data_IF_747970116803
#
_entry.id   IF_747970116803
#
_cell.length_a   1.000
_cell.length_b   1.000
_cell.length_c   1.000
_cell.angle_alpha   90.00
_cell.angle_beta   90.00
_cell.angle_gamma   90.00
#
_symmetry.space_group_name_H-M   'P 1'
#
loop_
_entity.id
_entity.type
_entity.pdbx_description
1 polymer ?
#
# COMPACT_ATOMS: atom_id res chain seq x y z
N UNK A 1 6.73 -3.74 32.27
CA UNK A 1 6.53 -4.58 30.80
C UNK A 1 5.86 -4.86 30.06
N UNK A 2 6.48 -4.74 28.61
CA UNK A 2 5.65 -4.49 27.48
C UNK A 2 4.36 -5.23 27.41
N UNK A 3 3.16 -4.84 27.45
CA UNK A 3 2.17 -5.32 27.36
C UNK A 3 1.29 -4.67 25.86
N UNK A 4 -0.27 -5.59 26.06
CA UNK A 4 -1.35 -5.44 25.04
C UNK A 4 -1.08 -4.09 24.66
N UNK A 5 -2.16 -3.42 25.90
CA UNK A 5 -1.94 -2.08 25.91
C UNK A 5 -0.79 -0.83 25.38
N UNK A 6 0.26 -1.46 25.30
CA UNK A 6 1.68 -0.52 24.77
C UNK A 6 1.71 -1.03 23.24
N UNK A 7 0.95 -2.34 22.63
CA UNK A 7 1.30 -2.91 21.41
C UNK A 7 0.13 -1.63 20.71
N UNK A 8 -0.87 -1.89 21.45
CA UNK A 8 -1.94 -0.81 20.59
C UNK A 8 -1.78 0.18 20.65
N UNK A 9 -0.85 1.01 21.45
CA UNK A 9 -0.47 2.43 21.44
C UNK A 9 0.94 2.70 20.60
N UNK A 10 0.99 1.45 20.33
CA UNK A 10 2.48 1.65 19.23
C UNK A 10 1.80 1.65 18.08
N UNK A 11 1.06 0.75 17.90
CA UNK A 11 0.35 0.63 16.16
C UNK A 11 -0.67 2.10 15.98
N UNK A 12 -1.00 2.71 16.62
CA UNK A 12 -1.97 3.50 16.89
C UNK A 12 -1.04 4.93 16.77
N UNK A 13 -0.03 4.90 17.09
CA UNK A 13 1.59 5.52 16.76
C UNK A 13 2.40 6.05 15.78
N UNK A 14 2.19 4.86 15.14
CA UNK A 14 2.71 4.50 13.91
C UNK A 14 1.83 4.47 12.90
N UNK A 15 0.38 4.04 12.95
CA UNK A 15 -0.19 4.49 11.63
C UNK A 15 -1.06 5.58 11.51
N UNK A 16 -1.15 6.32 12.70
CA UNK A 16 -2.07 7.63 13.07
C UNK A 16 -1.51 8.64 13.15
N UNK A 17 -0.51 8.01 14.65
CA UNK A 17 0.07 9.91 14.85
C UNK A 17 1.11 10.41 13.96
N UNK A 18 1.95 9.49 13.73
CA UNK A 18 3.42 9.54 12.45
C UNK A 18 2.62 9.94 11.27
N UNK A 19 1.74 9.70 11.04
CA UNK A 19 1.24 10.16 9.07
C UNK A 19 1.05 11.19 9.38
N UNK A 20 -0.02 11.74 10.57
CA UNK A 20 -0.91 13.03 10.42
C UNK A 20 0.27 14.23 10.99
N UNK A 21 1.49 13.46 11.79
CA UNK A 21 2.43 14.72 12.04
C UNK A 21 3.21 14.96 11.08
N UNK A 22 3.76 13.92 10.13
CA UNK A 22 4.74 13.98 9.05
C UNK A 22 3.35 14.86 8.12
N UNK A 23 2.32 14.40 7.89
CA UNK A 23 1.38 15.62 6.87
C UNK A 23 1.56 17.28 7.18
N UNK A 24 1.39 17.45 8.55
CA UNK A 24 1.60 18.97 9.26
C UNK A 24 2.79 19.36 8.77
N UNK A 25 3.84 18.61 9.25
CA UNK A 25 4.81 19.09 8.45
C UNK A 25 5.08 19.89 7.43
N UNK A 26 4.63 18.62 6.48
CA UNK A 26 4.68 18.82 4.73
C UNK A 26 4.01 20.13 4.47
N UNK A 27 2.65 20.55 4.95
CA UNK A 27 1.77 21.61 5.20
C UNK A 27 3.09 22.78 5.56
N UNK A 28 3.85 23.08 6.15
CA UNK A 28 4.29 23.75 6.20
C UNK A 28 5.50 24.32 5.08
N UNK A 29 5.71 23.20 4.30
CA UNK A 29 6.49 23.98 2.98
C UNK A 29 4.97 24.60 1.68
N UNK A 30 3.84 23.64 2.10
CA UNK A 30 2.90 24.17 1.51
C UNK A 30 2.42 26.02 1.82
N UNK A 31 2.54 26.02 3.07
CA UNK A 31 1.78 27.68 3.48
C UNK A 31 2.93 28.53 3.43
N UNK A 32 4.23 28.04 3.27
CA UNK A 32 5.65 29.01 2.82
C UNK A 32 5.77 29.10 1.52
N UNK A 33 5.39 27.94 0.60
CA UNK A 33 5.48 28.43 -0.93
C UNK A 33 4.30 28.99 -0.97
N UNK A 34 3.07 28.89 -0.74
CA UNK A 34 1.91 29.60 -1.24
C UNK A 34 2.14 31.30 -0.94
N UNK A 35 3.50 31.51 0.28
CA UNK A 35 3.35 33.39 0.75
C UNK A 35 4.31 33.56 -0.06
N UNK A 36 5.36 32.92 -0.87
CA UNK A 36 6.50 32.76 -1.21
C UNK A 36 6.43 33.11 -2.89
N UNK A 37 5.17 32.54 -3.33
CA UNK A 37 4.66 32.42 -4.65
C UNK A 37 5.38 31.43 -5.58
N UNK A 38 5.46 30.31 -4.94
CA UNK A 38 6.29 29.11 -5.82
C UNK A 38 5.30 28.42 -6.76
N UNK A 39 6.14 28.26 -7.77
CA UNK A 39 5.08 28.29 -8.99
C UNK A 39 5.14 26.39 -9.03
N UNK A 40 3.87 26.03 -9.41
CA UNK A 40 3.82 24.49 -9.38
C UNK A 40 4.09 23.41 -8.25
N UNK A 41 3.78 24.01 -6.82
CA UNK A 41 4.28 23.20 -5.97
C UNK A 41 3.85 21.78 -5.85
N UNK A 42 4.22 20.95 -5.99
CA UNK A 42 4.19 19.68 -5.81
C UNK A 42 4.24 18.95 -4.34
N UNK A 43 3.20 18.41 -3.77
CA UNK A 43 3.54 17.53 -2.59
C UNK A 43 2.54 15.72 -2.32
N UNK A 44 4.25 15.26 -2.64
CA UNK A 44 3.54 13.90 -2.84
C UNK A 44 3.87 13.31 -1.42
N UNK A 45 2.63 12.47 -1.05
CA UNK A 45 2.42 11.96 0.59
C UNK A 45 2.53 10.00 -0.38
N UNK A 46 3.27 9.56 0.13
CA UNK A 46 3.27 8.31 0.15
C UNK A 46 4.44 8.00 -1.03
N UNK A 47 4.23 6.40 -1.36
CA UNK A 47 4.71 5.81 -2.32
C UNK A 47 3.92 5.11 -2.72
N UNK A 48 4.58 4.29 -4.11
CA UNK A 48 3.67 3.04 -4.52
C UNK A 48 2.53 3.75 -5.74
N UNK A 49 1.55 3.02 -6.04
CA UNK A 49 0.55 3.43 -6.91
C UNK A 49 -0.23 4.83 -5.97
N UNK A 50 -0.69 5.85 -7.26
CA UNK A 50 -1.73 6.80 -6.98
C UNK A 50 -2.86 6.61 -6.55
N UNK A 51 -3.55 6.59 -5.72
CA UNK A 51 -4.75 6.68 -4.87
C UNK A 51 -5.68 8.16 -5.64
N UNK A 52 -4.96 9.29 -5.04
CA UNK A 52 -6.25 10.58 -5.74
C UNK A 52 -5.08 11.70 -5.56
N UNK A 53 -4.91 12.49 -6.91
CA UNK A 53 -4.36 13.51 -7.11
C UNK A 53 -5.34 14.98 -6.96
N UNK A 54 -4.94 16.20 -5.84
CA UNK A 54 -5.97 16.74 -6.35
C UNK A 54 -5.13 17.97 -6.27
N UNK A 55 -4.82 18.66 -7.66
CA UNK A 55 -4.21 20.16 -7.47
C UNK A 55 -2.89 19.68 -7.22
N UNK A 56 -1.96 20.26 -5.89
CA UNK A 56 -0.93 19.93 -5.83
C UNK A 56 -0.42 19.08 -4.78
N UNK A 57 -1.82 18.30 -4.30
CA UNK A 57 -1.57 17.01 -3.48
C UNK A 57 -1.66 15.73 -4.39
N UNK A 58 -1.18 14.94 -4.06
CA UNK A 58 -0.46 13.31 -5.03
C UNK A 58 -0.30 12.54 -3.75
N UNK A 59 -1.52 11.72 -3.64
CA UNK A 59 -1.83 10.70 -2.29
C UNK A 59 -1.46 9.55 -2.95
N UNK A 60 -0.62 8.53 -2.34
CA UNK A 60 -0.10 7.18 -2.76
C UNK A 60 -0.55 6.50 -1.82
N UNK A 61 -0.60 5.21 -2.17
CA UNK A 61 -1.24 3.99 -1.27
C UNK A 61 -0.17 3.64 -0.02
N UNK A 62 0.87 4.05 -0.02
CA UNK A 62 2.08 3.48 0.93
C UNK A 62 2.09 5.10 1.98
N UNK A 63 0.99 5.80 2.50
CA UNK A 63 1.03 7.20 2.71
C UNK A 63 1.50 7.22 3.90
N UNK A 64 2.35 6.13 4.74
CA UNK A 64 3.63 6.27 5.99
C UNK A 64 4.25 6.18 5.79
N UNK A 65 5.05 5.97 4.75
CA UNK A 65 6.27 5.77 4.73
C UNK A 65 7.30 6.75 3.97
N UNK A 66 6.62 7.96 3.53
CA UNK A 66 7.38 8.82 2.60
C UNK A 66 6.20 9.83 2.44
N UNK A 67 7.18 11.26 2.91
CA UNK A 67 6.73 12.72 1.65
C UNK A 67 8.20 13.02 1.13
N UNK A 68 7.54 14.14 -0.19
CA UNK A 68 8.51 14.74 -0.93
C UNK A 68 7.10 16.08 -1.59
N UNK A 69 7.75 17.23 -0.98
CA UNK A 69 7.74 18.50 -1.78
C UNK A 69 8.85 19.23 -2.61
N UNK A 70 8.21 18.89 -3.50
CA UNK A 70 8.79 19.54 -4.89
C UNK A 70 8.16 20.92 -5.29
N UNK A 71 8.75 21.45 -6.69
CA UNK A 71 8.61 22.99 -7.29
C UNK A 71 9.51 23.32 -8.46
N UNK A 72 8.71 23.77 -9.31
CA UNK A 72 9.76 24.69 -10.52
C UNK A 72 10.88 25.39 -10.35
N UNK A 73 10.43 26.98 -9.69
CA UNK A 73 11.28 27.74 -9.19
C UNK A 73 10.44 28.69 -8.39
N UNK A 74 11.22 29.04 -7.83
CA UNK A 74 10.53 30.33 -6.67
C UNK A 74 10.36 32.25 -7.39
N UNK A 75 9.28 32.69 -7.00
CA UNK A 75 8.87 34.09 -7.80
C UNK A 75 9.78 34.98 -7.25
N UNK A 76 10.23 35.12 -6.17
CA UNK A 76 11.90 35.65 -5.62
C UNK A 76 12.75 34.65 -5.28
N UNK A 77 13.73 34.12 -5.95
CA UNK A 77 14.56 33.75 -5.32
C UNK A 77 15.67 34.65 -4.43
N UNK A 78 15.53 33.89 -3.31
CA UNK A 78 16.99 34.70 -2.23
C UNK A 78 17.32 33.71 -1.35
N UNK A 79 18.37 34.09 -0.22
CA UNK A 79 18.82 33.06 0.54
C UNK A 79 17.98 33.29 1.62
N UNK A 80 17.25 34.50 1.61
CA UNK A 80 16.00 34.15 3.04
C UNK A 80 14.50 33.59 2.40
N UNK A 81 14.63 33.26 1.23
CA UNK A 81 13.25 33.08 0.85
C UNK A 81 13.37 31.63 0.70
N UNK A 82 15.00 30.73 0.39
CA UNK A 82 14.82 29.36 0.99
C UNK A 82 15.02 28.88 2.20
N UNK A 83 15.58 30.02 2.93
CA UNK A 83 15.66 29.66 4.83
C UNK A 83 14.71 29.63 4.86
N UNK A 84 13.50 30.57 4.79
CA UNK A 84 11.70 30.60 5.23
C UNK A 84 10.96 28.97 4.52
N UNK A 85 11.53 28.40 3.64
CA UNK A 85 10.95 27.45 3.03
C UNK A 85 11.01 26.28 3.54
N UNK A 86 12.59 26.37 3.90
CA UNK A 86 12.84 24.91 4.52
C UNK A 86 12.67 24.99 5.86
N UNK A 87 12.58 26.31 6.80
CA UNK A 87 12.09 26.31 8.05
C UNK A 87 11.20 26.30 8.39
N UNK A 88 10.10 26.14 7.32
CA UNK A 88 8.20 26.03 7.31
C UNK A 88 8.07 25.00 8.49
N UNK A 89 8.21 23.32 7.51
CA UNK A 89 8.19 21.97 8.23
C UNK A 89 8.27 22.04 9.73
N UNK A 90 9.30 22.87 9.83
CA UNK A 90 10.11 22.61 11.58
C UNK A 90 9.44 23.77 12.26
N UNK A 91 8.84 24.66 11.36
CA UNK A 91 8.36 26.28 12.41
C UNK A 91 6.55 25.11 12.21
N UNK A 92 6.15 24.48 11.61
CA UNK A 92 4.85 23.94 11.50
C UNK A 92 4.51 22.78 12.43
N UNK A 93 5.60 22.15 12.72
CA UNK A 93 5.36 21.23 14.25
C UNK A 93 5.98 21.92 14.90
N UNK A 94 6.65 22.49 15.65
CA UNK A 94 6.84 23.66 16.61
C UNK A 94 5.33 24.11 17.03
N UNK A 95 4.66 24.56 15.93
CA UNK A 95 3.45 25.96 16.04
C UNK A 95 2.59 24.99 16.92
N UNK A 96 2.59 23.60 16.07
CA UNK A 96 1.21 22.57 16.16
C UNK A 96 1.54 21.87 17.60
N UNK A 97 2.77 21.41 18.03
CA UNK A 97 2.82 21.55 19.09
C UNK A 97 2.87 21.58 20.71
N UNK A 98 3.14 23.38 20.83
CA UNK A 98 2.63 24.46 21.34
C UNK A 98 1.68 24.90 21.15
N UNK A 99 0.66 24.62 20.17
CA UNK A 99 -0.66 24.51 20.87
C UNK A 99 -1.66 23.57 21.13
N UNK A 100 -1.20 22.55 20.98
CA UNK A 100 -1.97 21.24 21.70
C UNK A 100 -1.51 21.39 22.69
N UNK A 101 0.32 21.72 23.55
CA UNK A 101 0.61 21.96 24.76
C UNK A 101 -0.49 22.41 25.57
N UNK A 102 -0.36 23.96 24.87
CA UNK A 102 -1.45 24.80 25.59
C UNK A 102 -3.02 24.54 25.98
N UNK A 103 -3.33 23.72 24.96
CA UNK A 103 -4.50 23.30 25.11
C UNK A 103 -4.75 21.99 25.92
N UNK A 104 -3.83 21.32 26.46
CA UNK A 104 -3.43 20.28 27.51
C UNK A 104 -3.61 21.00 28.27
N UNK A 105 -2.65 22.06 28.50
CA UNK A 105 -2.64 23.09 30.12
C UNK A 105 -3.73 23.61 30.17
N UNK A 106 -4.70 23.68 29.84
CA UNK A 106 -6.21 24.76 29.46
C UNK A 106 -7.37 23.52 29.96
N UNK A 107 -6.86 22.13 30.31
CA UNK A 107 -7.67 20.85 30.00
C UNK A 107 -9.04 20.84 29.01
N UNK A 108 -8.71 21.57 28.19
CA UNK A 108 -8.86 21.42 26.68
C UNK A 108 -9.25 19.68 25.89
N UNK A 109 -8.08 19.28 26.30
CA UNK A 109 -8.07 17.93 25.81
C UNK A 109 -7.53 16.40 26.68
N UNK A 110 -7.98 16.60 27.99
CA UNK A 110 -7.86 16.08 29.27
C UNK A 110 -8.69 14.62 28.94
N UNK A 111 -9.30 14.37 28.29
CA UNK A 111 -9.94 12.37 27.70
C UNK A 111 -8.72 12.01 26.99
N UNK A 112 -7.81 12.67 26.25
CA UNK A 112 -7.45 11.94 25.51
C UNK A 112 -5.82 12.34 25.65
N UNK A 113 -5.43 12.48 26.55
CA UNK A 113 -4.02 13.40 27.41
C UNK A 113 -2.49 12.82 27.01
N UNK A 114 -2.79 11.25 26.95
CA UNK A 114 -1.70 9.89 26.66
C UNK A 114 -1.44 9.98 25.46
N UNK A 115 -2.90 10.67 24.37
CA UNK A 115 -2.68 10.65 22.86
C UNK A 115 -1.95 11.87 22.80
N UNK A 116 -2.41 13.19 22.89
CA UNK A 116 -1.77 14.12 22.71
C UNK A 116 -0.54 14.34 23.39
N UNK A 117 0.14 13.96 24.10
CA UNK A 117 1.36 13.95 24.79
C UNK A 117 2.27 13.28 23.93
N UNK A 118 1.98 11.85 23.43
CA UNK A 118 3.10 11.18 22.15
C UNK A 118 2.57 12.33 21.05
N UNK A 119 1.05 12.83 20.43
CA UNK A 119 1.42 13.58 19.36
C UNK A 119 2.44 14.71 19.58
N UNK A 120 2.71 15.37 20.68
CA UNK A 120 3.58 16.01 20.80
C UNK A 120 5.11 15.92 20.89
N UNK A 121 5.28 14.76 21.33
CA UNK A 121 6.66 14.10 21.56
C UNK A 121 7.02 14.06 19.74
N UNK A 122 6.05 12.98 18.98
CA UNK A 122 6.41 12.65 17.74
C UNK A 122 6.53 14.12 16.62
N UNK A 123 6.08 15.05 17.33
CA UNK A 123 6.05 16.51 16.12
C UNK A 123 7.63 17.30 16.90
N UNK A 124 8.00 17.08 17.96
CA UNK A 124 9.38 17.75 18.73
C UNK A 124 10.54 16.85 18.28
N UNK A 125 10.02 15.32 17.91
CA UNK A 125 11.19 14.11 17.49
C UNK A 125 11.14 14.68 16.11
N UNK A 126 10.29 14.84 14.91
CA UNK A 126 10.44 15.16 13.57
C UNK A 126 10.88 16.64 13.75
N UNK A 127 10.62 17.59 14.67
CA UNK A 127 11.45 18.70 14.64
C UNK A 127 13.24 18.73 14.97
N UNK A 128 13.45 18.10 16.14
CA UNK A 128 15.16 17.68 16.11
C UNK A 128 15.66 16.94 15.05
N UNK A 129 15.08 16.00 14.13
CA UNK A 129 15.63 15.52 12.73
C UNK A 129 15.47 16.49 12.06
N UNK A 130 15.20 17.05 11.90
CA UNK A 130 14.84 18.07 10.65
C UNK A 130 15.88 19.58 11.03
N UNK A 131 15.99 20.09 11.95
CA UNK A 131 16.78 21.47 12.73
C UNK A 131 18.49 20.52 12.81
N UNK A 132 18.60 19.19 13.20
CA UNK A 132 19.92 18.52 13.09
C UNK A 132 20.64 18.35 11.77
N UNK A 133 21.73 19.52 11.44
CA UNK A 133 22.19 19.23 10.11
C UNK A 133 22.42 18.05 9.79
N UNK A 134 22.27 17.21 9.01
CA UNK A 134 21.93 15.34 8.88
C UNK A 134 22.02 15.41 7.18
N UNK A 135 22.54 13.98 6.31
CA UNK A 135 22.12 13.39 5.42
C UNK A 135 21.19 12.61 6.09
N UNK A 136 20.12 12.30 4.94
CA UNK A 136 19.14 11.35 5.22
C UNK A 136 19.41 9.83 5.07
N UNK A 137 19.39 9.01 5.22
CA UNK A 137 19.64 7.67 4.76
C UNK A 137 19.72 7.26 2.83
N UNK A 138 18.75 7.70 2.26
CA UNK A 138 19.08 8.31 1.14
C UNK A 138 20.11 9.08 0.77
N UNK A 139 20.92 9.47 1.50
CA UNK A 139 22.21 10.24 1.13
C UNK A 139 21.55 11.71 1.20
N UNK A 140 20.11 12.43 0.65
CA UNK A 140 19.55 14.07 1.01
C UNK A 140 19.83 14.16 2.04
N UNK A 141 19.89 15.96 2.21
CA UNK A 141 20.28 16.77 2.85
C UNK A 141 18.67 16.90 3.60
N UNK A 142 18.48 16.67 4.76
CA UNK A 142 17.57 17.35 5.52
C UNK A 142 17.68 18.98 5.96
N UNK A 143 16.42 19.26 6.42
CA UNK A 143 16.39 20.79 6.35
C UNK A 143 17.45 21.44 7.21
N UNK A 144 17.50 21.25 8.13
CA UNK A 144 18.99 21.73 8.69
C UNK A 144 20.21 22.03 8.34
N UNK A 145 20.35 21.06 7.37
CA UNK A 145 21.59 20.72 6.60
C UNK A 145 21.82 22.00 5.17
N UNK A 146 20.53 21.80 5.11
CA UNK A 146 19.82 22.76 3.55
C UNK A 146 20.42 24.70 4.25
N UNK A 147 19.21 24.68 5.80
CA UNK A 147 19.58 25.85 6.22
C UNK A 147 20.95 26.67 6.73
N UNK A 148 21.43 25.42 7.11
CA UNK A 148 23.04 25.61 7.59
C UNK A 148 23.98 25.62 6.57
N UNK A 149 23.58 25.43 4.88
CA UNK A 149 24.53 25.24 4.32
C UNK A 149 24.49 26.94 3.78
N UNK A 150 23.29 26.94 3.83
CA UNK A 150 22.65 28.35 2.85
C UNK A 150 23.21 29.49 4.16
N UNK A 151 22.95 29.71 5.21
CA UNK A 151 23.59 30.24 6.64
C UNK A 151 25.36 30.61 5.67
N UNK A 152 25.94 29.18 6.17
CA UNK A 152 27.79 29.83 6.26
C UNK A 152 27.97 29.56 4.63
N UNK A 153 27.64 29.39 3.34
CA UNK A 153 27.89 29.33 2.03
C UNK A 153 27.79 30.47 1.34
N UNK A 154 26.42 30.71 1.78
CA UNK A 154 25.31 31.54 0.49
C UNK A 154 25.01 30.75 -0.19
N UNK A 155 25.08 29.27 -0.59
CA UNK A 155 24.71 28.90 -1.69
C UNK A 155 23.78 27.43 -1.62
N UNK A 156 23.02 27.56 -2.50
CA UNK A 156 22.33 25.68 -2.79
C UNK A 156 22.87 24.90 -2.89
N UNK A 157 23.16 23.66 -2.64
CA UNK A 157 23.18 22.55 -3.32
C UNK A 157 21.79 22.24 -4.00
N UNK A 158 21.70 22.26 -5.28
CA UNK A 158 20.12 22.22 -6.04
C UNK A 158 19.82 20.19 -5.98
N UNK A 159 19.19 20.35 -4.93
CA UNK A 159 18.19 19.20 -4.01
C UNK A 159 17.08 19.09 -4.51
N UNK A 160 16.38 20.24 -5.86
CA UNK A 160 15.71 19.81 -6.53
C UNK A 160 15.39 18.94 -7.30
N UNK A 161 16.63 18.10 -7.67
CA UNK A 161 16.21 17.15 -8.22
C UNK A 161 15.49 16.08 -8.05
N UNK A 162 15.16 15.18 -8.51
CA UNK A 162 14.13 14.36 -7.53
C UNK A 162 15.41 13.53 -7.39
N UNK A 163 15.38 13.01 -5.82
CA UNK A 163 16.14 12.13 -4.89
C UNK A 163 16.54 10.74 -5.78
N UNK A 164 17.53 10.30 -5.59
CA UNK A 164 17.92 9.06 -6.29
C UNK A 164 16.74 7.75 -6.30
N UNK A 165 15.85 8.04 -5.14
CA UNK A 165 15.00 6.63 -5.51
C UNK A 165 14.10 7.25 -7.04
N UNK A 166 13.92 5.90 -7.60
CA UNK A 166 13.62 6.20 -8.87
C UNK A 166 12.19 6.77 -8.89
N UNK A 167 12.17 8.15 -9.92
CA UNK A 167 10.95 8.99 -9.80
C UNK A 167 9.81 8.50 -9.53
N UNK A 168 9.02 9.40 -9.16
CA UNK A 168 7.77 8.36 -8.46
C UNK A 168 6.89 7.97 -10.03
N UNK A 169 7.61 8.53 -11.13
CA UNK A 169 6.70 8.10 -12.70
C UNK A 169 7.36 7.18 -12.92
N UNK A 170 8.59 6.57 -13.03
CA UNK A 170 9.58 5.46 -13.26
C UNK A 170 9.05 4.07 -12.19
N UNK A 171 9.34 4.19 -11.05
CA UNK A 171 8.06 3.80 -9.89
C UNK A 171 6.57 3.53 -10.33
N UNK A 172 5.63 4.58 -10.54
CA UNK A 172 4.25 4.25 -10.89
C UNK A 172 4.57 3.39 -12.41
N UNK A 173 5.09 3.80 -13.19
CA UNK A 173 5.61 2.50 -14.18
C UNK A 173 5.87 1.21 -14.12
N UNK A 174 6.65 0.85 -13.13
CA UNK A 174 7.47 -0.21 -13.11
C UNK A 174 6.27 -1.25 -12.63
N UNK A 175 5.71 0.04 -11.77
CA UNK A 175 4.24 -0.77 -11.02
C UNK A 175 3.17 -1.44 -11.94
N UNK A 176 3.03 -0.99 -12.73
CA UNK A 176 2.38 -1.13 -13.83
C UNK A 176 2.59 -2.10 -14.35
N UNK A 177 3.54 -2.20 -14.72
CA UNK A 177 4.22 -2.84 -15.93
C UNK A 177 4.09 -4.15 -14.95
N UNK A 178 4.93 -4.62 -13.61
CA UNK A 178 4.49 -5.75 -12.47
C UNK A 178 2.98 -6.26 -12.06
N UNK A 179 1.92 -5.19 -12.13
CA UNK A 179 0.75 -5.42 -12.46
C UNK A 179 -0.20 -6.15 -13.56
N UNK A 180 0.54 -5.61 -14.41
CA UNK A 180 -0.44 -6.14 -15.64
C UNK A 180 0.35 -7.76 -15.88
N UNK A 181 1.23 -7.84 -15.62
CA UNK A 181 2.27 -9.47 -15.77
C UNK A 181 1.91 -10.27 -14.35
N UNK A 182 1.41 -9.25 -13.14
CA UNK A 182 0.65 -10.14 -12.05
C UNK A 182 -0.93 -10.66 -12.91
N UNK A 183 -1.47 -10.15 -13.49
CA UNK A 183 -2.65 -9.92 -14.32
C UNK A 183 -2.71 -10.74 -15.14
N UNK A 184 -2.03 -11.09 -16.22
CA UNK A 184 -1.85 -12.09 -17.48
C UNK A 184 -1.81 -13.10 -16.18
N UNK A 185 -0.67 -13.39 -15.75
CA UNK A 185 -0.16 -14.45 -14.62
C UNK A 185 -1.71 -15.34 -14.12
N UNK A 186 -2.59 -14.23 -13.71
CA UNK A 186 -3.89 -14.66 -13.06
C UNK A 186 -4.52 -15.14 -13.69
N UNK A 187 -4.98 -14.27 -15.02
CA UNK A 187 -5.58 -14.83 -16.24
C UNK A 187 -5.41 -16.32 -16.83
N UNK A 188 -4.02 -16.52 -16.82
CA UNK A 188 -3.37 -17.70 -17.05
C UNK A 188 -3.85 -18.99 -16.39
N UNK A 189 -3.94 -18.55 -15.02
CA UNK A 189 -4.13 -19.28 -14.20
C UNK A 189 -5.18 -19.81 -14.18
N UNK A 190 -6.37 -18.44 -14.26
CA UNK A 190 -7.82 -19.28 -14.59
C UNK A 190 -7.98 -19.91 -15.60
N UNK A 191 -7.94 -19.98 -16.61
CA UNK A 191 -7.87 -20.29 -18.09
C UNK A 191 -7.67 -21.44 -17.57
N UNK A 192 -5.98 -21.77 -17.38
CA UNK A 192 -5.44 -23.26 -16.95
C UNK A 192 -6.34 -24.01 -15.83
N UNK A 193 -6.76 -23.65 -14.96
CA UNK A 193 -8.39 -23.93 -13.64
C UNK A 193 -9.05 -24.62 -14.47
N UNK A 194 -9.93 -23.70 -15.52
CA UNK A 194 -10.93 -23.58 -16.40
C UNK A 194 -10.93 -25.03 -17.20
N UNK A 195 -9.78 -24.83 -18.28
CA UNK A 195 -9.08 -26.07 -18.77
C UNK A 195 -9.16 -27.54 -17.67
N UNK A 196 -8.66 -27.92 -17.06
CA UNK A 196 -7.91 -28.62 -15.95
C UNK A 196 -9.49 -29.21 -15.46
N UNK A 197 -10.68 -28.26 -15.22
CA UNK A 197 -12.13 -28.39 -14.78
C UNK A 197 -13.14 -29.35 -15.91
N UNK A 198 -12.97 -28.67 -16.75
CA UNK A 198 -13.50 -29.36 -18.10
C UNK A 198 -12.75 -30.99 -18.57
N UNK A 199 -11.90 -30.96 -18.58
CA UNK A 199 -10.76 -32.18 -18.61
C UNK A 199 -11.48 -33.30 -17.95
N UNK A 200 -11.69 -32.85 -16.28
CA UNK A 200 -11.86 -33.68 -15.23
C UNK A 200 -13.36 -34.18 -15.51
N UNK A 201 -14.17 -33.01 -15.54
CA UNK A 201 -15.73 -33.39 -16.32
C UNK A 201 -15.43 -34.57 -17.26
N UNK A 202 -15.15 -34.28 -18.44
CA UNK A 202 -15.28 -35.42 -19.46
C UNK A 202 -14.59 -36.90 -18.94
N UNK A 203 -13.48 -36.35 -18.49
CA UNK A 203 -13.60 -37.57 -17.45
C UNK A 203 -14.39 -38.82 -16.72
N UNK A 204 -15.35 -37.91 -16.17
CA UNK A 204 -15.91 -38.00 -15.30
C UNK A 204 -17.29 -38.68 -16.05
N UNK A 205 -17.86 -38.03 -17.13
CA UNK A 205 -18.78 -38.70 -17.75
C UNK A 205 -18.36 -40.04 -19.02
N UNK A 206 -17.16 -40.07 -19.26
CA UNK A 206 -16.68 -41.27 -19.84
C UNK A 206 -16.65 -42.50 -18.74
N UNK A 207 -16.34 -42.43 -17.65
CA UNK A 207 -16.44 -43.69 -16.59
C UNK A 207 -17.92 -43.63 -16.03
N UNK A 208 -18.77 -42.79 -16.59
CA UNK A 208 -20.22 -43.35 -16.04
C UNK A 208 -20.91 -43.43 -17.25
N UNK A 209 -20.21 -43.24 -18.62
CA UNK A 209 -20.60 -43.83 -19.51
C UNK A 209 -19.60 -45.43 -19.70
N UNK A 210 -18.75 -45.90 -19.32
CA UNK A 210 -18.04 -47.41 -19.21
C UNK A 210 -19.00 -47.62 -18.28
N UNK A 211 -19.44 -47.28 -17.24
CA UNK A 211 -19.83 -48.42 -16.08
C UNK A 211 -21.74 -48.41 -16.51
N UNK A 212 -22.38 -47.78 -17.22
CA UNK A 212 -23.55 -47.70 -18.09
C UNK A 212 -23.40 -49.09 -18.94
N UNK A 213 -22.13 -49.07 -19.46
CA UNK A 213 -22.44 -49.85 -20.67
C UNK A 213 -22.40 -50.89 -20.43
N UNK A 214 -21.75 -51.07 -19.10
CA UNK A 214 -20.97 -52.70 -18.60
C UNK A 214 -22.25 -53.18 -17.41
N UNK A 215 -22.94 -52.37 -17.04
CA UNK A 215 -23.97 -52.95 -16.76
C UNK A 215 -25.51 -53.35 -17.60
N UNK A 216 -25.00 -52.48 -18.70
CA UNK A 216 -25.79 -53.46 -19.63
C UNK A 216 -25.60 -54.57 -20.46
N UNK A 217 -24.03 -54.55 -20.24
CA UNK A 217 -23.67 -56.04 -20.30
C UNK A 217 -23.83 -56.87 -19.67
N UNK A 218 -24.27 -56.60 -18.35
CA UNK A 218 -24.28 -57.73 -17.26
C UNK A 218 -26.03 -57.81 -17.38
N UNK A 219 -26.83 -57.12 -17.51
CA UNK A 219 -28.17 -57.07 -17.76
C UNK A 219 -28.61 -58.49 -18.68
N UNK A 220 -27.75 -57.85 -19.64
CA UNK A 220 -28.34 -58.91 -20.93
C UNK A 220 -27.81 -60.38 -20.86
N UNK A 221 -26.23 -60.72 -20.38
CA UNK A 221 -25.95 -61.85 -19.78
C UNK A 221 -26.68 -62.55 -18.80
N UNK A 222 -27.30 -61.99 -17.63
CA UNK A 222 -28.22 -62.07 -17.04
C UNK A 222 -29.56 -63.11 -17.14
N UNK A 223 -30.47 -62.07 -18.12
CA UNK A 223 -31.66 -62.48 -19.22
C UNK A 223 -31.23 -63.69 -20.27
N UNK A 224 -29.82 -63.85 -20.62
CA UNK A 224 -29.70 -64.44 -21.73
C UNK A 224 -29.56 -66.11 -20.76
N UNK A 225 -29.23 -65.89 -19.55
CA UNK A 225 -28.67 -66.98 -18.82
C UNK A 225 -30.05 -67.40 -17.67
N UNK A 226 -30.98 -66.79 -17.91
CA UNK A 226 -32.60 -67.38 -16.98
C UNK A 226 -33.04 -67.72 -18.74
N UNK A 227 -33.17 -66.90 -19.72
CA UNK A 227 -33.70 -67.84 -21.21
C UNK A 227 -32.97 -69.35 -20.98
N UNK A 228 -31.96 -69.96 -21.10
CA UNK A 228 -30.68 -70.30 -21.21
C UNK A 228 -31.45 -71.24 -20.13
N UNK A 229 -31.86 -71.28 -18.71
CA UNK A 229 -32.07 -71.83 -17.55
C UNK A 229 -33.60 -72.93 -17.95
N UNK A 230 -34.26 -71.45 -18.37
CA UNK A 230 -35.86 -72.23 -18.56
C UNK A 230 -36.26 -72.83 -20.16
N UNK A 231 -34.92 -72.63 -20.80
CA UNK A 231 -35.04 -73.80 -21.83
C UNK A 231 -34.76 -75.83 -21.48
N UNK A 232 -33.27 -75.34 -20.02
CA UNK A 232 -33.43 -76.48 -19.80
C UNK A 232 -34.54 -76.43 -18.88
N UNK A 233 -34.87 -76.27 -18.17
CA UNK A 233 -36.45 -76.71 -17.11
C UNK A 233 -37.20 -77.17 -18.01
N UNK A 234 -37.86 -76.75 -19.26
CA UNK A 234 -38.75 -77.10 -20.16
C UNK A 234 -38.60 -78.64 -20.96
N UNK A 235 -37.16 -78.83 -20.99
CA UNK A 235 -36.85 -79.71 -21.50
C UNK A 235 -36.32 -80.81 -20.47
N UNK A 236 -36.41 -80.38 -19.08
CA UNK A 236 -36.35 -81.54 -18.67
C UNK A 236 -37.88 -82.15 -17.97
N UNK A 237 -39.14 -81.60 -17.99
CA UNK A 237 -40.33 -81.57 -17.86
C UNK A 237 -40.97 -82.31 -19.05
N UNK A 238 -40.01 -82.62 -19.87
CA UNK A 238 -40.89 -83.38 -21.19
C UNK A 238 -40.44 -84.42 -21.64
N UNK A 239 -39.74 -85.11 -20.74
CA UNK A 239 -39.29 -86.50 -20.82
C UNK A 239 -40.87 -87.45 -19.94
N UNK A 240 -41.09 -88.83 -21.17
CA UNK A 240 -41.93 -89.04 -20.72
C UNK A 240 -41.22 -90.54 -19.75
N UNK A 241 -42.23 -90.72 -18.68
CA UNK A 241 -41.55 -92.12 -17.87
C UNK A 241 -41.64 -93.02 -18.60
#
# INVERSE_FOLDING_TARGET
>A
MFGLADLVALVISAFIILPVVVFLREMGYVIVSMLLGVKNPRLTVGSGPRIIKIGMFDIRKYYHLYSWFSYDSLKREGKFAYIMLYAGPILMNVIVALVINAMLANDMLEEYTTFWNRFIFYAFYYVLFDVVPMKTANGMPNNGLIIYEMLRYGKRTDYNEEPFIPGTSEVEEQYQEEMEKIEEVKEHQKDVAEENADTKNEEKQRKAEIEKDKQEDIEELEEAGEHEQAKKDKHEESKPE
#
